data_IF_898149031966
#
_entry.id   IF_898149031966
#
_cell.length_a   1.000
_cell.length_b   1.000
_cell.length_c   1.000
_cell.angle_alpha   90.00
_cell.angle_beta   90.00
_cell.angle_gamma   90.00
#
_symmetry.space_group_name_H-M   'P 1'
#
loop_
_entity.id
_entity.type
_entity.pdbx_description
1 polymer ?
#
# COMPACT_ATOMS: atom_id res chain seq x y z
N UNK A 1 -7.21 19.09 -1.45
CA UNK A 1 -7.04 18.12 -1.83
C UNK A 1 -7.43 17.70 -2.71
N UNK A 2 -5.94 17.94 -2.70
CA UNK A 2 -5.26 17.72 -4.11
C UNK A 2 -4.62 16.98 -5.19
N UNK A 3 -4.09 15.96 -4.82
CA UNK A 3 -3.58 14.81 -5.36
C UNK A 3 -4.08 13.56 -5.27
N UNK A 4 -4.89 12.86 -5.37
CA UNK A 4 -5.43 11.60 -5.32
C UNK A 4 -5.42 10.80 -6.74
N UNK A 5 -4.96 11.93 -8.03
CA UNK A 5 -5.01 11.23 -9.35
C UNK A 5 -3.51 11.41 -9.94
N UNK A 6 -3.67 10.36 -10.87
CA UNK A 6 -2.48 10.48 -11.52
C UNK A 6 -2.22 11.41 -12.72
N UNK A 7 -1.30 12.14 -12.59
CA UNK A 7 -1.64 13.50 -13.63
C UNK A 7 0.08 13.47 -14.82
N UNK A 8 -0.60 13.89 -15.82
CA UNK A 8 0.60 13.94 -17.08
C UNK A 8 -0.05 13.57 -17.85
N UNK A 9 0.47 14.09 -19.12
CA UNK A 9 -0.25 13.63 -20.42
C UNK A 9 0.83 12.82 -21.30
N UNK A 10 2.63 13.17 -20.96
CA UNK A 10 3.70 12.33 -21.69
C UNK A 10 3.27 10.72 -22.13
N UNK A 11 3.67 10.68 -23.18
CA UNK A 11 3.59 9.15 -23.70
C UNK A 11 3.83 8.46 -22.64
N UNK A 12 5.11 8.23 -21.87
CA UNK A 12 5.52 7.59 -20.92
C UNK A 12 4.55 7.44 -19.71
N UNK A 13 3.95 8.26 -19.25
CA UNK A 13 2.45 8.26 -18.16
C UNK A 13 1.80 7.77 -18.94
N UNK A 14 1.16 7.69 -20.56
CA UNK A 14 0.44 6.67 -20.91
C UNK A 14 0.44 5.06 -20.86
N UNK A 15 1.70 5.02 -21.06
CA UNK A 15 2.47 3.52 -21.05
C UNK A 15 1.92 3.29 -19.18
N UNK A 16 2.40 3.84 -18.41
CA UNK A 16 2.31 3.83 -16.98
C UNK A 16 0.55 3.04 -16.63
N UNK A 17 -0.44 4.15 -17.12
CA UNK A 17 -1.26 3.89 -17.15
C UNK A 17 -2.12 2.97 -17.49
N UNK A 18 -1.82 2.10 -18.81
CA UNK A 18 -1.52 1.12 -19.48
C UNK A 18 -1.19 -0.09 -18.83
N UNK A 19 -0.64 -0.04 -17.87
CA UNK A 19 -0.07 -0.65 -17.14
C UNK A 19 -0.45 -1.16 -15.75
N UNK A 20 -0.78 0.11 -15.44
CA UNK A 20 -1.99 0.05 -14.27
C UNK A 20 -3.05 -0.64 -14.54
N UNK A 21 -4.00 -0.25 -15.71
CA UNK A 21 -5.28 -0.80 -15.99
C UNK A 21 -5.10 -2.59 -16.57
N UNK A 22 -3.38 -3.04 -16.59
CA UNK A 22 -3.65 -4.84 -16.78
C UNK A 22 -3.69 -5.44 -15.39
N UNK A 23 -2.47 -4.77 -14.53
CA UNK A 23 -2.21 -5.53 -13.32
C UNK A 23 -3.42 -5.06 -11.91
N UNK A 24 -3.96 -4.51 -12.33
CA UNK A 24 -5.34 -3.38 -11.33
C UNK A 24 -6.50 -5.12 -11.91
N UNK A 25 -6.45 -5.77 -12.35
CA UNK A 25 -7.67 -6.37 -12.96
C UNK A 25 -7.44 -8.48 -12.28
N UNK A 26 -5.95 -8.28 -12.10
CA UNK A 26 -5.13 -9.48 -11.58
C UNK A 26 -5.13 -9.60 -10.15
N UNK A 27 -4.84 -10.34 -9.47
CA UNK A 27 -4.74 -10.87 -7.67
C UNK A 27 -2.92 -11.47 -7.60
N UNK A 28 -2.25 -10.82 -8.87
CA UNK A 28 -0.58 -10.83 -8.76
C UNK A 28 -0.31 -9.21 -7.55
N UNK A 29 1.05 -9.94 -7.28
CA UNK A 29 1.40 -8.93 -6.21
C UNK A 29 2.61 -7.95 -7.64
N UNK A 30 2.28 -6.53 -6.76
CA UNK A 30 2.86 -5.59 -7.78
C UNK A 30 4.28 -5.06 -7.24
N UNK A 31 5.08 -4.60 -7.87
CA UNK A 31 6.24 -4.23 -7.21
C UNK A 31 6.21 -2.20 -8.37
N UNK A 32 6.24 -1.57 -7.83
CA UNK A 32 6.60 -0.06 -8.65
C UNK A 32 7.94 0.28 -8.16
N UNK A 33 8.71 0.37 -9.33
CA UNK A 33 10.12 0.92 -9.09
C UNK A 33 10.10 2.28 -9.66
N UNK A 34 10.73 3.43 -9.52
CA UNK A 34 11.18 4.66 -9.89
C UNK A 34 11.85 5.43 -8.61
N UNK A 35 12.27 6.90 -8.80
CA UNK A 35 13.33 6.98 -7.72
C UNK A 35 12.74 8.22 -6.98
N UNK A 36 13.02 8.64 -5.95
CA UNK A 36 12.08 9.04 -4.69
C UNK A 36 11.31 10.28 -5.32
N UNK A 37 10.21 10.58 -4.85
CA UNK A 37 9.35 11.90 -5.25
C UNK A 37 8.70 11.85 -6.55
N UNK A 38 8.41 10.43 -7.16
CA UNK A 38 8.32 10.10 -8.49
C UNK A 38 6.57 9.84 -8.16
N UNK A 39 5.61 9.87 -7.20
CA UNK A 39 4.60 9.51 -7.08
C UNK A 39 4.19 7.95 -6.85
N UNK A 40 5.07 7.23 -6.81
CA UNK A 40 4.75 6.14 -6.42
C UNK A 40 3.39 5.32 -5.49
N UNK A 41 3.30 6.13 -4.52
CA UNK A 41 2.27 6.10 -3.95
C UNK A 41 0.75 6.24 -4.64
N UNK A 42 0.56 7.56 -5.71
CA UNK A 42 -0.34 7.64 -6.54
C UNK A 42 -0.71 6.80 -7.16
N UNK A 43 0.46 5.87 -7.56
CA UNK A 43 0.60 4.41 -8.68
C UNK A 43 -0.02 3.34 -8.05
N UNK A 44 0.59 3.37 -7.15
CA UNK A 44 0.17 2.14 -6.26
C UNK A 44 -1.90 2.34 -5.84
N UNK A 45 -1.63 3.62 -5.15
CA UNK A 45 -3.60 4.18 -5.02
C UNK A 45 -4.09 3.61 -6.09
N UNK A 46 -4.03 4.03 -7.61
CA UNK A 46 -4.73 3.46 -8.86
C UNK A 46 -4.90 2.29 -9.46
N UNK A 47 -3.71 1.53 -8.48
CA UNK A 47 -3.79 0.06 -9.17
C UNK A 47 -5.00 -0.41 -8.07
N UNK A 48 -5.09 -0.51 -7.20
CA UNK A 48 -5.97 -0.53 -6.14
C UNK A 48 -7.44 -0.18 -6.64
N UNK A 49 -7.94 1.33 -6.77
CA UNK A 49 -8.87 1.75 -7.11
C UNK A 49 -9.40 1.53 -8.45
N UNK A 50 -8.77 1.00 -9.71
CA UNK A 50 -9.11 0.27 -10.54
C UNK A 50 -9.39 -1.40 -10.74
N UNK A 51 -8.74 -2.01 -9.53
CA UNK A 51 -9.44 -3.55 -8.93
C UNK A 51 -10.13 -3.82 -8.68
N UNK A 52 -10.90 -5.35 -8.38
CA UNK A 52 -12.13 -5.78 -8.27
C UNK A 52 -12.01 -5.40 -6.42
N UNK A 53 -11.10 -4.65 -5.56
CA UNK A 53 -10.96 -5.11 -4.66
C UNK A 53 -11.03 -3.46 -4.38
N UNK A 54 -11.14 -2.53 -5.34
CA UNK A 54 -11.49 -0.74 -4.72
C UNK A 54 -12.27 -0.22 -4.05
N UNK A 55 -13.48 -1.29 -2.92
CA UNK A 55 -14.37 -0.86 -2.28
C UNK A 55 -13.56 -1.05 -1.05
N UNK A 56 -12.36 -1.98 -0.90
CA UNK A 56 -12.00 -2.39 0.67
C UNK A 56 -11.03 -1.77 0.99
N UNK A 57 -10.88 -1.95 2.15
CA UNK A 57 -9.64 -1.07 2.66
C UNK A 57 -8.37 -1.08 2.00
N UNK A 58 -7.79 0.57 1.40
CA UNK A 58 -6.40 0.50 1.26
C UNK A 58 -5.78 0.79 2.54
N UNK A 59 -4.26 -0.51 2.27
CA UNK A 59 -3.38 -0.04 4.12
C UNK A 59 -2.11 0.45 3.75
N UNK A 60 -1.69 1.59 3.93
CA UNK A 60 -0.75 2.20 3.39
C UNK A 60 0.50 1.76 4.26
N UNK A 61 1.71 1.38 3.92
CA UNK A 61 3.26 0.95 4.46
C UNK A 61 4.23 2.30 4.09
N UNK A 62 4.89 2.43 5.26
CA UNK A 62 6.01 3.36 4.81
C UNK A 62 7.12 2.70 5.53
N UNK A 63 7.63 1.78 4.86
CA UNK A 63 8.69 0.64 5.93
C UNK A 63 9.87 1.66 6.94
N UNK A 64 10.66 2.67 5.84
CA UNK A 64 11.35 3.54 6.29
C UNK A 64 10.94 4.80 7.27
N UNK A 65 9.75 4.76 7.81
CA UNK A 65 9.52 5.59 8.79
C UNK A 65 9.14 4.48 10.20
N UNK A 66 9.45 3.06 9.97
CA UNK A 66 9.20 2.04 11.25
C UNK A 66 10.30 1.65 11.57
N UNK A 67 10.60 2.14 13.13
CA UNK A 67 11.92 0.85 13.65
C UNK A 67 11.87 -0.39 13.26
N UNK A 68 13.11 -0.91 12.86
CA UNK A 68 13.55 -2.48 12.29
C UNK A 68 12.62 -3.22 13.40
N UNK A 69 13.07 -2.86 14.61
CA UNK A 69 12.47 -3.67 16.02
C UNK A 69 10.91 -3.87 15.99
N UNK A 70 10.58 -2.82 15.99
CA UNK A 70 8.70 -2.72 15.20
C UNK A 70 8.19 -3.30 14.18
N UNK A 71 8.64 -3.20 13.29
CA UNK A 71 8.19 -3.70 12.24
C UNK A 71 7.34 -4.59 12.05
N UNK A 72 7.93 -5.81 12.40
CA UNK A 72 6.92 -7.39 12.55
C UNK A 72 5.59 -6.99 13.28
N UNK A 73 6.25 -6.34 14.75
CA UNK A 73 4.70 -6.01 15.21
C UNK A 73 4.02 -4.90 14.95
N UNK A 74 3.88 -3.98 13.81
CA UNK A 74 3.22 -3.19 13.22
C UNK A 74 2.50 -4.15 12.05
N UNK A 75 2.99 -4.81 11.26
CA UNK A 75 2.87 -5.73 10.34
C UNK A 75 1.53 -6.75 10.77
N UNK A 76 1.87 -7.58 11.27
CA UNK A 76 1.61 -8.79 11.92
C UNK A 76 0.64 -8.89 13.07
N UNK A 77 0.84 -7.53 13.62
CA UNK A 77 0.41 -7.12 15.35
C UNK A 77 1.02 -8.24 16.37
N UNK A 78 0.27 -7.82 17.88
CA UNK A 78 0.84 -8.82 18.98
C UNK A 78 0.03 -8.72 19.74
N UNK A 79 -0.39 -9.45 20.92
CA UNK A 79 -0.65 -10.08 21.83
C UNK A 79 -0.60 -9.07 23.29
N UNK A 80 -1.32 -8.97 23.99
CA UNK A 80 -0.91 -8.30 25.26
C UNK A 80 0.21 -8.98 26.17
N UNK A 81 1.24 -8.37 26.39
CA UNK A 81 2.37 -9.69 27.08
C UNK A 81 3.37 -10.08 26.01
N UNK A 82 3.26 -10.14 24.54
CA UNK A 82 4.15 -10.35 23.74
C UNK A 82 5.16 -9.88 24.22
N UNK A 83 5.59 -8.33 24.65
CA UNK A 83 7.48 -8.31 24.73
C UNK A 83 6.98 -7.03 25.75
N UNK A 84 7.88 -6.49 26.65
CA UNK A 84 8.15 -5.55 27.46
C UNK A 84 8.00 -4.67 26.48
N UNK A 85 7.02 -4.15 26.76
CA UNK A 85 6.18 -2.71 26.49
C UNK A 85 4.49 -2.75 25.79
N UNK A 86 4.72 -4.23 25.62
CA UNK A 86 3.09 -4.77 24.81
C UNK A 86 1.90 -4.62 26.06
N UNK A 87 1.23 -3.56 26.42
CA UNK A 87 0.28 -3.32 27.31
C UNK A 87 -1.28 -3.92 26.97
N UNK A 88 -0.95 -3.58 26.02
CA UNK A 88 -2.32 -3.72 24.69
C UNK A 88 -2.08 -4.84 23.60
N UNK A 89 -3.31 -5.67 23.43
CA UNK A 89 -3.25 -6.70 22.23
C UNK A 89 -3.54 -5.12 20.90
N UNK A 90 -2.87 -5.43 19.96
CA UNK A 90 -3.23 -4.47 18.73
C UNK A 90 -2.86 -5.81 17.31
N UNK A 91 -4.08 -5.42 16.27
CA UNK A 91 -4.30 -5.94 15.23
C UNK A 91 -2.99 -5.35 14.09
N UNK A 92 -2.50 -6.37 13.47
CA UNK A 92 -2.02 -5.88 12.26
C UNK A 92 -2.10 -5.37 11.15
N UNK A 93 -1.42 -4.08 10.58
CA UNK A 93 -1.72 -3.87 8.79
C UNK A 93 -2.25 -4.73 7.85
N UNK A 94 -1.71 -6.28 7.83
CA UNK A 94 -2.57 -7.08 7.12
C UNK A 94 -4.00 -7.35 7.40
N UNK A 95 -4.06 -7.47 8.97
CA UNK A 95 -5.39 -8.09 9.31
C UNK A 95 -6.74 -6.92 9.03
N UNK A 96 -6.12 -5.57 8.68
CA UNK A 96 -6.42 -4.36 8.64
C UNK A 96 -7.16 -3.78 7.21
N UNK A 97 -5.76 -4.83 6.26
CA UNK A 97 -6.04 -4.60 4.77
C UNK A 97 -6.55 -6.30 4.29
N UNK A 98 -7.60 -6.54 5.27
CA UNK A 98 -8.48 -7.78 4.71
C UNK A 98 -9.55 -7.82 3.51
N UNK A 99 -9.47 -8.29 2.78
CA UNK A 99 -9.76 -8.57 1.38
C UNK A 99 -10.08 -7.11 0.30
N UNK A 100 -8.81 -6.44 1.26
CA UNK A 100 -8.42 -5.22 0.60
C UNK A 100 -6.54 -4.76 0.13
N UNK A 101 -6.08 -4.00 0.22
CA UNK A 101 -5.02 -3.77 -0.41
C UNK A 101 -3.74 -3.59 0.54
#
# INVERSE_FOLDING_TARGET
MLFRSLVGKSAPMQSVRKEIGQVARSDANVLIQGESGTGKEVVARNVHYNSSRRNNPIVPVNCGAIPADLLESELFGHEKGAFTGAITARNGRFAMAEGGT
#
